data_IF_045633841516
#
_entry.id   IF_045633841516
#
_cell.length_a   1.000
_cell.length_b   1.000
_cell.length_c   1.000
_cell.angle_alpha   90.00
_cell.angle_beta   90.00
_cell.angle_gamma   90.00
#
_symmetry.space_group_name_H-M   'P 1'
#
loop_
_entity.id
_entity.type
_entity.pdbx_description
1 polymer ?
#
# COMPACT_ATOMS: atom_id res chain seq x y z
N UNK A 1 1.17 -6.34 27.55
CA UNK A 1 0.68 -5.70 26.36
C UNK A 1 -0.60 -5.91 26.34
N UNK A 2 -1.42 -4.62 25.71
CA UNK A 2 -2.43 -5.11 25.33
C UNK A 2 -2.45 -5.42 23.58
N UNK A 3 -3.26 -6.12 23.39
CA UNK A 3 -3.23 -7.29 22.00
C UNK A 3 -3.69 -6.19 20.94
N UNK A 4 -2.91 -5.90 19.75
CA UNK A 4 -3.84 -5.01 18.24
C UNK A 4 -5.46 -5.06 18.35
N UNK A 5 -5.94 -6.52 18.25
CA UNK A 5 -7.34 -6.55 18.51
C UNK A 5 -8.09 -6.17 19.27
N UNK A 6 -7.27 -6.14 20.61
CA UNK A 6 -7.98 -5.07 21.92
C UNK A 6 -7.76 -3.26 21.69
N UNK A 7 -7.00 -2.67 21.19
CA UNK A 7 -6.67 -1.47 20.48
C UNK A 7 -7.84 -1.19 19.47
N UNK A 8 -7.79 -2.07 18.88
CA UNK A 8 -9.02 -1.95 17.01
C UNK A 8 -9.88 -2.03 17.75
N UNK A 9 -10.70 -2.61 18.58
CA UNK A 9 -12.21 -2.50 19.15
C UNK A 9 -12.36 -1.34 20.10
N UNK A 10 -11.31 -0.48 20.08
CA UNK A 10 -11.93 0.79 21.27
C UNK A 10 -12.72 1.79 20.38
N UNK A 11 -13.95 2.01 20.85
CA UNK A 11 -14.76 3.21 20.78
C UNK A 11 -14.07 4.42 19.83
N UNK A 12 -12.85 4.75 20.50
CA UNK A 12 -12.12 6.05 20.45
C UNK A 12 -11.12 5.99 19.06
N UNK A 13 -10.73 4.31 18.70
CA UNK A 13 -10.07 4.06 17.29
C UNK A 13 -10.94 4.01 16.23
N UNK A 14 -12.17 3.39 16.52
CA UNK A 14 -12.62 3.62 15.49
C UNK A 14 -13.65 5.06 14.90
N UNK A 15 -13.83 6.02 16.35
CA UNK A 15 -14.22 7.38 15.81
C UNK A 15 -13.06 7.82 14.99
N UNK A 16 -11.82 7.66 15.46
CA UNK A 16 -10.64 8.21 14.80
C UNK A 16 -10.31 7.76 13.36
N UNK A 17 -10.91 6.18 13.16
CA UNK A 17 -10.69 5.75 11.45
C UNK A 17 -11.84 6.22 10.85
N UNK A 18 -12.96 6.82 11.53
CA UNK A 18 -14.01 7.56 10.36
C UNK A 18 -13.83 8.84 10.16
N UNK A 19 -12.87 9.78 10.71
CA UNK A 19 -12.46 10.76 10.41
C UNK A 19 -11.74 10.92 9.65
N UNK A 20 -10.43 9.88 9.71
CA UNK A 20 -9.45 9.90 8.85
C UNK A 20 -9.60 9.11 7.19
N UNK A 21 -11.14 8.74 7.63
CA UNK A 21 -11.93 8.04 6.13
C UNK A 21 -12.34 8.93 5.66
N UNK A 22 -12.94 10.00 6.25
CA UNK A 22 -13.67 10.81 5.47
C UNK A 22 -12.65 12.27 5.69
N UNK A 23 -11.75 12.81 5.80
CA UNK A 23 -10.17 13.56 5.59
C UNK A 23 -9.77 14.00 4.26
N UNK A 24 -9.46 15.19 3.98
CA UNK A 24 -9.88 15.64 2.95
C UNK A 24 -8.11 15.73 2.35
N UNK A 25 -8.25 14.88 1.22
CA UNK A 25 -6.06 15.78 0.49
C UNK A 25 -6.85 16.82 -0.76
N UNK A 26 -6.72 18.30 -0.26
CA UNK A 26 -6.34 19.16 -0.84
C UNK A 26 -4.97 18.96 -1.26
N UNK A 27 -4.75 19.03 -3.11
CA UNK A 27 -4.05 19.15 -3.59
C UNK A 27 -3.86 20.17 -3.86
N UNK A 28 -1.87 20.71 -3.87
CA UNK A 28 -1.26 22.09 -4.18
C UNK A 28 -1.96 23.08 -5.35
N UNK A 29 -2.85 22.41 -6.52
CA UNK A 29 -3.39 23.45 -7.09
C UNK A 29 -4.48 23.93 -6.58
N UNK A 30 -5.26 23.36 -5.63
CA UNK A 30 -6.86 24.13 -4.62
C UNK A 30 -7.33 22.85 -5.02
N UNK A 31 -7.86 21.93 -5.49
CA UNK A 31 -8.10 20.62 -5.76
C UNK A 31 -8.51 19.59 -4.87
N UNK A 32 -9.98 19.78 -4.91
CA UNK A 32 -9.74 19.02 -3.08
C UNK A 32 -10.36 17.53 -4.01
N UNK A 33 -9.70 15.87 -3.46
CA UNK A 33 -9.50 15.70 -3.77
C UNK A 33 -10.77 14.52 -2.98
N UNK A 34 -11.84 14.41 -2.40
CA UNK A 34 -12.47 13.18 -2.63
C UNK A 34 -14.16 14.02 -2.41
N UNK A 35 -15.09 14.23 -3.37
CA UNK A 35 -16.73 13.27 -2.71
C UNK A 35 -16.46 11.46 -2.48
N UNK A 36 -16.24 11.09 -0.73
CA UNK A 36 -16.62 10.03 -1.44
C UNK A 36 -17.91 9.44 -2.14
N UNK A 37 -17.50 8.89 -3.00
CA UNK A 37 -18.63 7.94 -3.68
C UNK A 37 -18.80 7.03 -2.65
N UNK A 38 -20.66 6.95 -2.37
CA UNK A 38 -20.77 5.55 -1.79
C UNK A 38 -20.84 4.03 -2.30
N UNK A 39 -20.45 3.71 -1.58
CA UNK A 39 -20.63 1.59 -1.62
C UNK A 39 -21.96 1.31 -2.24
N UNK A 40 -21.88 -0.25 -2.20
CA UNK A 40 -22.95 -1.14 -2.63
C UNK A 40 -24.56 -0.76 -2.06
N UNK A 41 -24.28 -0.20 -0.41
CA UNK A 41 -25.41 0.25 0.29
C UNK A 41 -25.75 1.47 -0.21
N UNK A 42 -25.51 2.62 -0.98
CA UNK A 42 -25.54 3.33 -1.20
C UNK A 42 -25.35 4.87 -0.21
N UNK A 43 -25.25 4.77 1.12
CA UNK A 43 -25.11 5.48 2.29
C UNK A 43 -24.21 6.88 1.74
N UNK A 44 -24.17 7.74 1.74
CA UNK A 44 -23.10 8.71 1.60
C UNK A 44 -22.48 9.24 3.18
N UNK A 45 -21.63 10.10 3.19
CA UNK A 45 -20.84 10.84 4.43
C UNK A 45 -22.38 10.94 5.43
N UNK A 46 -22.95 11.88 4.78
CA UNK A 46 -24.16 13.12 5.31
C UNK A 46 -25.48 11.46 5.93
N UNK A 47 -25.31 10.57 5.46
CA UNK A 47 -26.67 9.55 5.85
C UNK A 47 -26.03 8.90 7.19
N UNK A 48 -24.23 8.77 6.79
CA UNK A 48 -23.97 8.14 7.99
C UNK A 48 -23.56 9.02 9.57
N UNK A 49 -23.29 10.18 8.85
CA UNK A 49 -22.98 11.35 10.15
C UNK A 49 -24.43 11.77 10.56
N UNK A 50 -25.88 11.37 10.25
CA UNK A 50 -26.89 11.63 10.97
C UNK A 50 -27.00 11.01 12.11
N UNK A 51 -26.62 9.37 12.01
CA UNK A 51 -26.48 8.47 13.03
C UNK A 51 -25.34 7.53 13.32
N UNK A 52 -24.49 8.71 13.14
CA UNK A 52 -23.29 8.36 13.68
C UNK A 52 -22.53 7.45 14.85
N UNK A 53 -23.44 7.61 16.47
CA UNK A 53 -23.30 6.49 17.01
C UNK A 53 -23.17 5.19 17.08
N UNK A 54 -24.53 5.22 16.33
CA UNK A 54 -25.20 4.00 16.22
C UNK A 54 -24.20 3.33 14.74
N UNK A 55 -23.71 3.42 14.02
CA UNK A 55 -23.07 3.42 12.87
C UNK A 55 -21.52 2.73 13.19
N UNK A 56 -20.99 3.65 14.04
CA UNK A 56 -20.04 3.68 14.69
C UNK A 56 -20.16 1.99 15.86
N UNK A 57 -20.84 2.35 16.59
CA UNK A 57 -20.71 1.24 17.20
C UNK A 57 -21.10 -0.49 16.31
N UNK A 58 -21.71 -0.36 15.37
CA UNK A 58 -22.62 -1.08 14.52
C UNK A 58 -20.81 -1.69 13.58
N UNK A 59 -20.24 -0.44 13.45
CA UNK A 59 -18.32 -0.82 13.24
C UNK A 59 -17.84 -1.66 14.20
N UNK A 60 -18.05 -1.41 15.63
CA UNK A 60 -17.34 -2.20 16.29
C UNK A 60 -17.93 -3.78 17.08
N UNK A 61 -18.89 -3.65 16.95
CA UNK A 61 -20.22 -4.59 16.92
C UNK A 61 -19.30 -5.84 15.93
N UNK A 62 -19.34 -5.17 14.26
CA UNK A 62 -18.89 -6.65 13.56
C UNK A 62 -17.75 -6.95 14.18
N UNK A 63 -16.81 -6.21 14.72
CA UNK A 63 -15.51 -6.50 14.95
C UNK A 63 -15.41 -7.52 16.54
N UNK A 64 -16.45 -6.92 17.54
CA UNK A 64 -16.78 -7.54 18.73
C UNK A 64 -17.30 -8.93 18.33
N UNK A 65 -18.09 -9.42 17.65
CA UNK A 65 -19.15 -10.70 17.13
C UNK A 65 -17.85 -11.54 15.89
N UNK A 66 -16.55 -11.06 15.84
CA UNK A 66 -15.86 -11.81 14.69
C UNK A 66 -16.19 -11.78 13.65
N UNK A 67 -17.55 -10.73 13.37
CA UNK A 67 -17.95 -10.80 11.82
C UNK A 67 -16.83 -10.78 10.30
N UNK A 68 -17.08 -11.64 9.47
CA UNK A 68 -16.28 -11.36 8.48
C UNK A 68 -16.98 -11.12 7.00
N UNK A 69 -17.86 -10.60 7.04
CA UNK A 69 -18.47 -10.70 6.23
C UNK A 69 -18.67 -8.81 5.81
N UNK A 70 -17.83 -8.49 4.79
CA UNK A 70 -17.83 -7.31 4.17
C UNK A 70 -18.80 -7.30 2.72
N UNK A 71 -19.52 -5.99 3.04
CA UNK A 71 -20.17 -6.22 1.67
C UNK A 71 -19.49 -5.66 0.18
N UNK A 72 -19.65 -6.33 -1.11
CA UNK A 72 -19.40 -6.47 -1.95
C UNK A 72 -18.59 -4.91 -2.52
N UNK A 73 -17.57 -4.85 -3.18
CA UNK A 73 -17.04 -3.18 -3.68
C UNK A 73 -17.27 -3.40 -4.80
N UNK A 74 -17.83 -1.99 -4.99
CA UNK A 74 -18.34 -1.25 -6.91
C UNK A 74 -16.75 -1.18 -7.28
N UNK A 75 -16.77 -1.56 -8.56
CA UNK A 75 -15.73 -1.79 -9.85
C UNK A 75 -16.02 0.11 -10.29
N UNK A 76 -14.81 0.87 -10.47
CA UNK A 76 -14.86 1.74 -10.65
C UNK A 76 -13.58 2.10 -11.85
N UNK A 77 -13.41 2.48 -13.06
CA UNK A 77 -12.44 2.85 -13.83
C UNK A 77 -12.17 4.23 -13.63
N UNK A 78 -10.87 5.07 -12.91
CA UNK A 78 -10.19 6.28 -12.65
C UNK A 78 -9.12 6.45 -13.89
N UNK A 79 -8.81 7.97 -14.36
CA UNK A 79 -7.66 8.28 -14.98
C UNK A 79 -6.59 7.83 -13.68
N UNK A 80 -5.83 7.55 -14.27
CA UNK A 80 -4.44 7.30 -13.30
C UNK A 80 -3.68 8.26 -13.68
N UNK A 81 -3.38 8.93 -15.34
CA UNK A 81 -2.78 10.35 -15.42
C UNK A 81 -3.19 11.24 -16.20
N UNK A 82 -2.58 12.15 -16.62
CA UNK A 82 -3.11 12.90 -17.49
C UNK A 82 -3.52 12.94 -18.86
N UNK A 83 -2.89 11.57 -19.60
CA UNK A 83 -2.96 11.28 -20.73
C UNK A 83 -3.90 9.74 -21.20
N UNK A 84 -4.69 9.70 -19.73
CA UNK A 84 -5.77 8.84 -20.30
C UNK A 84 -5.69 7.81 -19.68
N UNK A 85 -4.61 7.17 -19.58
CA UNK A 85 -4.25 5.60 -19.00
C UNK A 85 -5.13 5.49 -17.75
N UNK A 86 -6.29 4.46 -17.57
CA UNK A 86 -7.42 3.98 -16.36
C UNK A 86 -6.80 3.12 -15.88
N UNK A 87 -7.27 2.92 -14.25
CA UNK A 87 -7.12 2.35 -13.54
C UNK A 87 -8.04 1.64 -12.77
N UNK A 88 -8.35 0.70 -12.52
CA UNK A 88 -9.72 -0.02 -11.65
C UNK A 88 -9.24 0.20 -10.44
N UNK A 89 -10.44 0.81 -9.93
CA UNK A 89 -10.75 1.23 -8.06
C UNK A 89 -11.85 0.15 -7.51
N UNK A 90 -11.63 -0.21 -6.34
CA UNK A 90 -12.80 -0.97 -5.89
C UNK A 90 -13.44 0.00 -4.54
N UNK A 91 -14.39 0.58 -4.23
CA UNK A 91 -15.11 1.42 -3.80
C UNK A 91 -16.12 0.43 -2.74
N UNK A 92 -15.44 0.61 -1.42
CA UNK A 92 -16.30 -0.33 -0.09
C UNK A 92 -17.26 0.72 0.02
N UNK A 93 -18.32 0.19 0.91
CA UNK A 93 -19.19 1.06 1.92
C UNK A 93 -18.46 2.03 2.96
N UNK A 94 -19.13 2.72 3.37
CA UNK A 94 -18.09 3.80 4.45
C UNK A 94 -17.97 2.65 5.81
N UNK A 95 -18.94 2.19 5.75
CA UNK A 95 -18.76 1.38 7.10
C UNK A 95 -17.69 0.31 7.01
N UNK A 96 -17.20 -0.68 6.47
CA UNK A 96 -16.32 -1.86 5.50
C UNK A 96 -15.06 -0.52 5.30
N UNK A 97 -15.02 0.64 5.06
CA UNK A 97 -14.04 1.51 4.64
C UNK A 97 -13.08 1.64 6.09
N UNK A 98 -14.37 2.32 7.47
CA UNK A 98 -13.93 2.53 8.67
C UNK A 98 -13.57 1.57 9.06
N UNK A 99 -13.65 0.59 9.45
CA UNK A 99 -13.24 -0.69 9.69
C UNK A 99 -11.86 -1.20 9.00
N UNK A 100 -11.63 -0.74 7.75
CA UNK A 100 -10.36 -1.42 6.83
C UNK A 100 -9.34 0.15 7.45
N UNK A 101 -9.62 1.25 7.83
CA UNK A 101 -9.07 2.25 8.12
C UNK A 101 -8.34 2.16 9.64
N UNK A 102 -9.63 1.28 10.33
CA UNK A 102 -9.38 0.94 11.68
C UNK A 102 -8.51 -0.02 11.71
N UNK A 103 -8.26 -0.79 11.31
CA UNK A 103 -7.39 -2.16 10.92
C UNK A 103 -5.75 -1.35 10.30
N UNK A 104 -5.98 -0.61 9.52
CA UNK A 104 -4.29 0.26 8.77
C UNK A 104 -4.38 1.33 10.07
N UNK A 105 -4.61 1.72 10.53
CA UNK A 105 -4.41 2.32 12.08
C UNK A 105 -3.64 1.98 13.15
N UNK A 106 -4.51 0.27 13.30
CA UNK A 106 -3.34 -0.51 14.29
C UNK A 106 -2.47 -1.03 13.86
N UNK A 107 -1.97 -1.67 12.26
CA UNK A 107 -0.99 -1.82 11.92
C UNK A 107 -0.14 -0.85 11.46
N UNK A 108 -0.28 -0.19 11.47
CA UNK A 108 0.98 1.09 10.68
C UNK A 108 2.19 1.28 12.01
N UNK A 109 1.68 1.67 13.51
CA UNK A 109 2.61 1.51 13.36
C UNK A 109 3.90 0.57 13.74
N UNK A 110 3.23 -0.69 14.14
CA UNK A 110 3.57 -1.91 14.43
C UNK A 110 4.65 -2.13 13.01
N UNK A 111 3.90 -1.82 11.83
CA UNK A 111 4.45 -2.15 10.60
C UNK A 111 6.07 -1.12 10.62
N UNK A 112 5.65 -0.12 10.42
CA UNK A 112 6.57 0.95 9.91
C UNK A 112 7.95 1.23 10.96
N UNK A 113 7.56 0.83 12.23
CA UNK A 113 8.82 0.25 13.11
C UNK A 113 9.43 -0.75 12.21
N UNK A 114 9.26 -1.86 12.17
CA UNK A 114 9.53 -2.62 10.81
C UNK A 114 10.81 -2.25 9.86
N UNK A 115 9.99 -1.29 8.96
CA UNK A 115 10.58 -0.76 7.65
C UNK A 115 12.02 -0.51 7.60
N UNK A 116 12.76 -1.02 6.51
CA UNK A 116 14.15 -0.79 6.40
C UNK A 116 13.97 1.14 5.48
N UNK A 117 15.28 1.66 6.47
CA UNK A 117 14.78 3.02 5.81
C UNK A 117 14.88 3.48 4.58
N UNK A 118 15.39 2.47 3.60
CA UNK A 118 15.15 2.89 2.06
C UNK A 118 14.13 2.52 1.94
N UNK A 119 13.12 2.21 2.20
CA UNK A 119 11.33 2.94 2.04
C UNK A 119 11.19 3.73 2.40
N UNK A 120 10.70 4.98 1.39
CA UNK A 120 10.17 6.15 1.16
C UNK A 120 8.19 6.32 1.14
N UNK A 121 7.64 5.27 0.97
CA UNK A 121 5.78 5.21 0.30
C UNK A 121 5.43 5.18 1.43
N UNK A 122 4.57 5.99 1.86
CA UNK A 122 3.69 5.35 2.68
C UNK A 122 4.13 5.06 4.30
N UNK A 123 5.07 5.91 4.54
CA UNK A 123 5.20 5.60 5.90
C UNK A 123 4.15 6.68 6.74
N UNK A 124 4.44 6.91 8.48
CA UNK A 124 4.00 7.85 9.08
C UNK A 124 4.94 8.96 9.59
N UNK A 125 6.24 9.02 9.64
CA UNK A 125 7.22 9.59 9.69
C UNK A 125 7.26 10.74 8.06
N UNK A 126 7.18 11.76 8.34
CA UNK A 126 7.25 12.70 7.32
C UNK A 126 9.05 12.31 6.18
N UNK A 127 9.97 11.93 7.00
CA UNK A 127 11.15 11.86 6.67
C UNK A 127 11.34 10.88 5.19
N UNK A 128 10.24 9.87 5.66
CA UNK A 128 10.40 9.13 4.71
C UNK A 128 8.91 9.14 3.13
N UNK A 129 8.81 9.95 2.52
CA UNK A 129 8.13 10.59 1.77
C UNK A 129 8.76 11.19 0.02
N UNK A 130 8.00 11.13 -0.72
CA UNK A 130 8.25 11.06 -2.30
C UNK A 130 9.47 12.55 -2.42
N UNK A 131 9.23 13.57 -1.57
CA UNK A 131 10.37 14.28 -1.73
C UNK A 131 11.60 14.48 -0.88
N UNK A 132 11.68 13.24 -0.07
CA UNK A 132 12.80 13.21 0.68
C UNK A 132 13.52 11.83 0.05
N UNK A 133 13.08 11.24 -0.58
CA UNK A 133 13.36 10.10 -1.67
C UNK A 133 14.07 11.19 -2.49
N UNK A 134 13.51 11.74 -2.96
CA UNK A 134 14.52 12.86 -4.89
C UNK A 134 15.44 13.50 -3.99
N UNK A 135 15.16 13.94 -2.90
CA UNK A 135 16.47 15.07 -2.16
C UNK A 135 17.63 13.74 -1.86
N UNK A 136 17.24 12.66 -1.81
CA UNK A 136 18.55 11.61 -1.15
C UNK A 136 18.87 11.19 -2.88
N UNK A 137 18.23 11.02 -3.81
CA UNK A 137 18.06 10.40 -5.01
C UNK A 137 19.53 11.70 -5.71
N UNK A 138 18.95 12.49 -5.48
CA UNK A 138 19.62 13.83 -5.93
C UNK A 138 21.28 14.25 -5.45
N UNK A 139 21.26 14.33 -4.16
CA UNK A 139 22.07 13.93 -2.97
C UNK A 139 23.04 13.33 -3.21
N UNK A 140 23.03 12.04 -3.73
CA UNK A 140 23.77 10.72 -4.13
C UNK A 140 24.65 10.79 -5.33
N UNK A 141 24.03 11.40 -6.81
CA UNK A 141 23.88 12.13 -7.57
C UNK A 141 25.15 13.27 -7.71
N UNK A 142 25.02 14.24 -7.19
CA UNK A 142 25.89 15.21 -6.89
C UNK A 142 27.00 14.85 -6.11
N UNK A 143 27.15 13.73 -5.52
CA UNK A 143 28.15 13.46 -4.46
C UNK A 143 29.13 12.91 -5.18
N UNK A 144 28.58 11.42 -6.03
CA UNK A 144 29.32 10.55 -7.05
C UNK A 144 29.68 11.18 -8.41
N UNK A 145 28.84 12.39 -8.69
CA UNK A 145 29.18 13.08 -10.29
C UNK A 145 28.85 11.86 -11.66
N UNK A 146 29.72 11.58 -12.54
CA UNK A 146 29.22 11.35 -13.66
C UNK A 146 29.83 9.73 -13.62
N UNK A 147 28.92 8.26 -14.27
CA UNK A 147 29.89 7.29 -14.52
C UNK A 147 29.25 6.45 -12.87
N UNK A 148 28.53 6.35 -12.61
CA UNK A 148 27.31 6.03 -11.76
C UNK A 148 26.91 4.77 -12.84
N UNK A 149 26.36 3.58 -11.94
CA UNK A 149 25.40 2.98 -13.10
C UNK A 149 24.03 2.61 -12.19
N UNK A 150 23.37 2.57 -12.62
CA UNK A 150 21.66 2.45 -11.99
C UNK A 150 21.15 1.20 -12.41
N UNK A 151 20.15 0.83 -11.48
CA UNK A 151 18.92 0.12 -12.10
C UNK A 151 17.93 0.82 -11.63
N UNK A 152 16.98 1.19 -12.42
CA UNK A 152 15.59 1.56 -12.12
C UNK A 152 14.36 0.63 -12.22
N UNK A 153 13.49 0.09 -11.75
CA UNK A 153 12.43 -0.75 -12.39
C UNK A 153 11.39 -0.26 -11.60
N UNK A 154 10.01 -0.93 -11.91
CA UNK A 154 8.48 -0.85 -11.76
C UNK A 154 7.93 -2.24 -11.61
N UNK A 155 7.22 -2.93 -10.71
CA UNK A 155 6.73 -3.76 -10.69
C UNK A 155 5.07 -3.51 -11.33
N UNK A 156 5.10 -4.90 -12.29
CA UNK A 156 3.84 -4.66 -13.54
C UNK A 156 3.00 -5.45 -12.37
N UNK A 157 1.45 -4.38 -12.84
CA UNK A 157 0.62 -4.34 -12.22
C UNK A 157 0.40 -4.86 -10.10
N UNK A 158 1.00 -4.18 -10.00
CA UNK A 158 2.15 -4.89 -8.22
C UNK A 158 0.45 -5.35 -7.76
N UNK A 159 -0.26 -4.47 -7.07
CA UNK A 159 -0.83 -4.36 -6.09
C UNK A 159 -2.21 -5.34 -6.60
N UNK A 160 -2.05 -5.78 -8.17
CA UNK A 160 -3.46 -7.01 -8.74
C UNK A 160 -2.71 -8.42 -8.05
N UNK A 161 -1.09 -8.48 -8.42
CA UNK A 161 -0.38 -9.81 -8.25
C UNK A 161 -0.31 -10.18 -7.06
N UNK A 162 -0.36 -9.20 -6.36
CA UNK A 162 -0.16 -9.93 -4.75
C UNK A 162 -0.82 -11.52 -4.53
N UNK A 163 0.20 -12.73 -3.79
CA UNK A 163 -0.59 -13.16 -3.64
C UNK A 163 -1.04 -13.53 -2.22
N UNK A 164 -2.37 -13.83 -1.93
CA UNK A 164 -2.95 -13.74 -0.26
C UNK A 164 -2.43 -14.75 0.43
N UNK A 165 -2.09 -16.28 -0.20
CA UNK A 165 -1.64 -17.26 0.81
C UNK A 165 0.08 -16.72 1.73
N UNK A 166 0.46 -15.97 0.38
CA UNK A 166 2.36 -14.94 0.95
C UNK A 166 2.07 -14.28 1.81
N UNK A 167 1.02 -13.32 1.68
CA UNK A 167 1.07 -12.08 2.15
C UNK A 167 0.45 -12.26 4.10
N UNK A 168 -0.76 -13.59 4.09
CA UNK A 168 -1.31 -14.02 5.33
C UNK A 168 -0.20 -14.78 6.04
N UNK A 169 0.61 -15.70 4.79
CA UNK A 169 1.97 -15.74 6.11
C UNK A 169 2.74 -15.21 6.86
N UNK A 170 2.93 -14.17 6.11
CA UNK A 170 3.98 -13.44 6.38
C UNK A 170 3.29 -12.71 7.29
N UNK A 171 2.15 -12.30 7.63
CA UNK A 171 1.54 -11.86 8.44
C UNK A 171 1.26 -12.85 9.65
N UNK A 172 0.71 -14.06 9.72
CA UNK A 172 0.87 -14.78 10.47
C UNK A 172 2.13 -15.28 11.62
N UNK A 173 3.22 -14.90 10.57
CA UNK A 173 4.60 -15.27 11.33
C UNK A 173 5.19 -13.90 11.91
N UNK A 174 4.89 -12.30 11.41
CA UNK A 174 5.01 -11.79 12.09
C UNK A 174 3.96 -10.76 13.40
N UNK A 175 2.58 -11.79 13.61
CA UNK A 175 1.60 -11.31 14.45
C UNK A 175 1.25 -12.54 15.26
N UNK A 176 2.17 -13.51 15.56
CA UNK A 176 1.49 -14.74 15.94
C UNK A 176 0.33 -14.84 16.89
N UNK A 177 0.04 -13.89 17.95
CA UNK A 177 -0.43 -13.38 18.84
C UNK A 177 -1.95 -13.08 18.71
N UNK A 178 -2.10 -12.63 17.31
CA UNK A 178 -3.39 -11.54 16.57
C UNK A 178 -4.14 -12.79 15.44
N UNK A 179 -4.51 -13.82 16.14
CA UNK A 179 -5.40 -14.96 15.03
C UNK A 179 -6.74 -13.87 14.25
N UNK A 180 -7.45 -13.46 15.17
CA UNK A 180 -8.80 -12.38 15.17
C UNK A 180 -8.60 -11.14 13.95
N UNK A 181 -6.83 -10.56 14.02
CA UNK A 181 -6.84 -9.53 13.18
C UNK A 181 -6.17 -10.42 11.84
N UNK A 182 -5.55 -11.70 11.38
CA UNK A 182 -5.28 -12.61 10.75
C UNK A 182 -6.88 -12.81 9.94
N UNK A 183 -7.45 -13.02 10.78
CA UNK A 183 -9.22 -13.69 10.13
C UNK A 183 -9.71 -12.40 9.71
N UNK A 184 -9.76 -11.35 9.93
CA UNK A 184 -10.15 -10.16 9.28
C UNK A 184 -9.16 -9.21 8.28
N UNK A 185 -8.14 -9.65 8.29
CA UNK A 185 -7.27 -9.67 6.53
C UNK A 185 -7.77 -10.50 5.72
N UNK A 186 -8.04 -12.02 5.96
CA UNK A 186 -8.49 -12.89 4.73
C UNK A 186 -9.46 -12.85 4.85
N UNK A 187 -10.44 -12.00 5.34
CA UNK A 187 -12.06 -11.52 5.04
C UNK A 187 -11.85 -10.69 4.19
N UNK A 188 -11.05 -9.42 4.50
CA UNK A 188 -10.85 -8.20 3.63
C UNK A 188 -9.60 -8.60 2.08
N UNK A 189 -9.46 -9.72 1.96
CA UNK A 189 -8.41 -10.06 0.60
C UNK A 189 -9.61 -10.61 -0.31
N UNK A 190 -10.32 -11.22 0.53
CA UNK A 190 -11.75 -12.11 0.00
C UNK A 190 -13.00 -11.73 -0.33
N UNK A 191 -12.68 -10.06 0.01
CA UNK A 191 -14.17 -9.74 -0.28
C UNK A 191 -15.02 -9.37 -1.63
N UNK A 192 -15.73 -9.37 -1.40
CA UNK A 192 -16.85 -9.48 -3.12
C UNK A 192 -16.38 -8.67 -3.72
N UNK A 193 -16.53 -8.69 -4.90
CA UNK A 193 -16.37 -7.28 -5.55
C UNK A 193 -17.37 -7.01 -7.11
N UNK A 194 -18.51 -6.25 -7.41
CA UNK A 194 -18.71 -6.12 -8.58
C UNK A 194 -17.95 -5.79 -9.85
N UNK A 195 -17.82 -6.78 -10.34
CA UNK A 195 -16.76 -6.77 -12.08
C UNK A 195 -17.52 -6.95 -13.29
N UNK A 196 -17.41 -5.70 -14.06
CA UNK A 196 -18.26 -6.24 -15.43
C UNK A 196 -19.78 -6.57 -15.12
N UNK A 197 -20.97 -6.15 -13.81
CA UNK A 197 -21.70 -6.75 -13.70
C UNK A 197 -21.64 -8.24 -12.57
N UNK A 198 -20.71 -9.05 -12.12
CA UNK A 198 -20.96 -10.15 -11.75
C UNK A 198 -19.96 -10.14 -10.41
N UNK A 199 -20.34 -10.89 -9.34
CA UNK A 199 -19.97 -10.53 -8.19
C UNK A 199 -19.05 -11.63 -8.23
N UNK A 200 -17.65 -11.37 -7.94
CA UNK A 200 -16.43 -11.86 -7.89
C UNK A 200 -15.61 -12.20 -6.46
N UNK A 201 -14.96 -13.49 -6.38
CA UNK A 201 -14.00 -13.71 -5.21
C UNK A 201 -12.59 -13.16 -5.67
N UNK A 202 -11.86 -12.09 -5.04
CA UNK A 202 -10.55 -12.23 -5.30
C UNK A 202 -9.76 -13.51 -4.97
N UNK A 203 -8.88 -14.05 -5.96
CA UNK A 203 -7.79 -15.03 -5.42
C UNK A 203 -6.52 -14.40 -5.29
N UNK A 204 -6.50 -12.94 -6.06
CA UNK A 204 -5.40 -12.40 -6.13
C UNK A 204 -5.43 -11.08 -5.89
N UNK A 205 -4.70 -10.04 -5.45
CA UNK A 205 -4.64 -8.44 -5.44
C UNK A 205 -4.87 -8.12 -4.24
N UNK A 206 -5.13 -6.62 -3.87
CA UNK A 206 -5.37 -6.14 -3.21
C UNK A 206 -6.23 -4.74 -3.70
N UNK A 207 -7.30 -4.52 -3.28
CA UNK A 207 -7.87 -3.96 -3.89
C UNK A 207 -7.43 -2.23 -3.84
N UNK A 208 -7.47 -1.58 -5.40
CA UNK A 208 -7.03 -0.25 -5.07
C UNK A 208 -8.46 0.82 -4.81
N UNK A 209 -7.97 1.41 -3.86
CA UNK A 209 -9.05 2.48 -3.31
C UNK A 209 -8.71 2.11 -1.79
N UNK A 210 -8.82 0.95 -1.28
CA UNK A 210 -8.59 0.65 -0.29
C UNK A 210 -7.36 1.31 1.29
N UNK A 211 -7.96 2.04 1.99
CA UNK A 211 -7.08 2.62 3.09
C UNK A 211 -5.90 1.53 3.72
N UNK A 212 -6.06 -0.29 3.35
CA UNK A 212 -4.86 -1.22 3.89
C UNK A 212 -3.95 -1.30 2.59
N UNK A 213 -4.38 -0.84 1.48
CA UNK A 213 -4.03 -1.55 0.63
C UNK A 213 -2.02 -0.65 -0.15
N UNK A 214 -1.67 0.50 1.00
CA UNK A 214 -0.84 1.28 0.45
C UNK A 214 0.46 0.78 1.41
N UNK A 215 0.04 0.02 3.11
CA UNK A 215 0.56 -0.34 3.79
C UNK A 215 0.80 -1.91 3.85
N UNK A 216 -0.50 -2.48 3.02
CA UNK A 216 0.23 -4.17 2.91
C UNK A 216 0.69 -4.25 1.57
N UNK A 217 0.84 -3.43 0.72
CA UNK A 217 2.01 -3.56 -0.20
C UNK A 217 3.02 -3.06 -0.02
N UNK A 218 3.69 -2.53 1.06
CA UNK A 218 4.66 -2.31 1.47
C UNK A 218 5.38 -3.15 2.31
N UNK A 219 4.11 -4.05 3.19
CA UNK A 219 4.64 -5.12 3.87
C UNK A 219 4.86 -6.49 3.03
N UNK A 220 4.37 -6.50 2.10
CA UNK A 220 4.65 -7.94 0.92
C UNK A 220 6.29 -7.55 0.57
N UNK A 221 6.67 -6.72 -0.02
CA UNK A 221 8.30 -6.00 -0.08
C UNK A 221 9.05 -5.60 1.14
N UNK A 222 8.72 -6.05 2.27
CA UNK A 222 9.85 -5.44 3.49
C UNK A 222 10.86 -6.45 3.36
N UNK A 223 11.36 -7.72 3.21
CA UNK A 223 12.09 -8.87 2.49
C UNK A 223 13.34 -8.26 1.94
N UNK A 224 12.50 -7.83 0.81
CA UNK A 224 13.16 -7.06 -0.51
C UNK A 224 14.28 -5.95 0.13
N UNK A 225 13.43 -4.82 0.56
CA UNK A 225 14.39 -3.79 1.64
C UNK A 225 15.11 -3.79 2.27
N UNK A 226 15.20 -4.74 3.22
CA UNK A 226 16.63 -6.06 3.94
C UNK A 226 17.18 -6.11 3.42
N UNK A 227 16.90 -7.16 2.41
CA UNK A 227 18.48 -7.20 1.31
C UNK A 227 19.11 -6.53 0.94
N UNK A 228 18.74 -5.74 0.23
CA UNK A 228 18.80 -4.72 -0.56
C UNK A 228 19.75 -3.29 0.68
N UNK A 229 18.96 -2.91 1.54
CA UNK A 229 19.66 -2.28 3.12
C UNK A 229 21.00 -2.94 3.31
N UNK A 230 21.10 -4.26 3.29
CA UNK A 230 22.75 -5.29 3.81
C UNK A 230 23.72 -5.07 2.75
N UNK A 231 23.17 -4.88 1.44
CA UNK A 231 24.17 -5.09 0.18
C UNK A 231 24.66 -3.66 0.50
N UNK A 232 24.68 -2.44 1.46
CA UNK A 232 25.32 -1.16 1.39
C UNK A 232 25.35 -0.93 -0.01
N UNK A 233 25.17 -0.88 -0.96
CA UNK A 233 24.62 0.14 -2.21
C UNK A 233 23.57 1.52 -2.03
N UNK A 234 23.53 2.29 -2.85
CA UNK A 234 22.40 3.06 -2.48
C UNK A 234 20.84 2.60 -3.39
N UNK A 235 19.70 2.68 -2.74
CA UNK A 235 18.69 1.84 -2.81
C UNK A 235 17.54 3.04 -2.28
N UNK A 236 16.57 2.93 -3.09
CA UNK A 236 15.08 3.85 -2.61
C UNK A 236 13.95 2.59 -3.28
N UNK A 237 13.20 2.52 -2.61
CA UNK A 237 11.80 2.20 -3.11
C UNK A 237 10.45 2.98 -2.45
N UNK A 238 9.68 3.44 -3.48
CA UNK A 238 8.45 4.29 -3.53
C UNK A 238 7.47 3.40 -4.31
N UNK A 239 6.76 2.51 -3.21
CA UNK A 239 5.58 1.54 -3.59
C UNK A 239 6.53 0.55 -4.62
N UNK A 240 5.94 0.43 -5.64
CA UNK A 240 6.36 -0.50 -6.52
C UNK A 240 8.11 -0.31 -7.21
N UNK A 241 7.93 1.70 -7.66
CA UNK A 241 9.23 2.14 -8.00
C UNK A 241 10.27 2.11 -7.29
N UNK A 242 11.28 1.71 -8.27
CA UNK A 242 12.56 0.98 -7.22
C UNK A 242 13.93 1.50 -8.01
N UNK A 243 14.80 2.48 -7.35
CA UNK A 243 15.95 2.66 -7.97
C UNK A 243 17.42 2.43 -7.32
N UNK A 244 18.06 2.29 -7.85
CA UNK A 244 19.75 1.86 -7.18
C UNK A 244 20.66 2.08 -7.80
N UNK A 245 21.52 2.54 -6.93
CA UNK A 245 22.44 3.27 -8.02
C UNK A 245 24.35 2.66 -7.22
N UNK A 246 24.82 2.76 -8.23
CA UNK A 246 26.35 2.93 -7.60
C UNK A 246 27.60 2.98 -8.79
N UNK A 247 28.68 3.43 -8.12
CA UNK A 247 29.73 3.72 -9.15
C UNK A 247 30.39 2.11 -9.56
N UNK A 248 30.00 1.10 -9.21
CA UNK A 248 30.51 0.01 -9.72
C UNK A 248 29.45 -0.73 -9.97
N UNK A 249 29.55 -0.99 -11.36
CA UNK A 249 28.83 -1.25 -12.37
C UNK A 249 27.82 -2.71 -11.98
N UNK A 250 29.74 -3.13 -11.86
CA UNK A 250 29.21 -5.22 -11.20
C UNK A 250 28.31 -5.20 -9.98
N UNK A 251 27.95 -4.40 -9.17
CA UNK A 251 27.58 -4.31 -8.10
C UNK A 251 26.16 -4.16 -8.42
N UNK A 252 25.93 -3.16 -9.24
CA UNK A 252 24.51 -2.92 -9.66
C UNK A 252 23.70 -3.84 -10.49
N UNK A 253 24.57 -5.04 -11.72
CA UNK A 253 24.10 -5.70 -11.92
C UNK A 253 23.91 -7.28 -10.97
N UNK A 254 24.53 -7.01 -10.09
CA UNK A 254 24.23 -8.28 -9.08
C UNK A 254 22.70 -8.11 -8.29
N UNK A 255 22.96 -6.62 -7.90
CA UNK A 255 21.27 -5.88 -7.42
C UNK A 255 20.30 -6.23 -7.90
N UNK A 256 20.69 -6.23 -9.31
CA UNK A 256 19.06 -6.22 -10.26
C UNK A 256 18.72 -7.84 -10.40
N UNK A 257 19.70 -8.39 -10.39
CA UNK A 257 19.60 -9.86 -10.07
C UNK A 257 18.46 -10.45 -8.98
N UNK A 258 19.24 -10.04 -8.27
CA UNK A 258 18.49 -10.09 -6.69
C UNK A 258 17.48 -9.50 -6.23
N UNK A 259 16.99 -7.99 -6.97
CA UNK A 259 15.94 -7.75 -7.22
C UNK A 259 14.61 -8.66 -7.71
N UNK A 260 15.40 -9.26 -9.42
CA UNK A 260 14.27 -9.85 -10.02
C UNK A 260 14.31 -11.18 -9.60
N UNK A 261 15.12 -11.75 -8.44
CA UNK A 261 14.75 -13.28 -8.05
C UNK A 261 13.60 -13.00 -6.98
N UNK A 262 13.85 -12.04 -6.06
CA UNK A 262 13.32 -11.98 -5.10
C UNK A 262 11.34 -11.21 -5.50
N UNK A 263 11.23 -10.49 -6.50
CA UNK A 263 10.11 -10.66 -7.34
C UNK A 263 9.57 -11.63 -7.92
N UNK A 264 10.45 -12.75 -8.79
CA UNK A 264 9.92 -13.61 -9.32
C UNK A 264 9.36 -14.79 -8.28
N UNK A 265 10.45 -14.92 -6.86
CA UNK A 265 9.74 -16.05 -5.63
C UNK A 265 8.49 -15.47 -5.26
N UNK A 266 7.97 -14.23 -5.34
CA UNK A 266 6.55 -13.40 -4.88
C UNK A 266 5.64 -13.93 -6.40
N UNK A 267 5.84 -13.96 -7.61
CA UNK A 267 5.11 -14.77 -8.53
C UNK A 267 4.64 -12.99 -9.12
N UNK A 268 5.38 -12.03 -8.52
CA UNK A 268 5.37 -11.07 -9.41
C UNK A 268 6.47 -10.63 -10.77
N UNK A 269 6.26 -9.50 -11.31
CA UNK A 269 6.99 -9.37 -12.54
C UNK A 269 7.14 -7.78 -12.71
N UNK A 270 8.60 -7.82 -13.08
CA UNK A 270 9.38 -6.20 -13.71
C UNK A 270 8.54 -6.09 -14.57
N UNK A 271 8.12 -4.73 -14.83
CA UNK A 271 7.78 -4.01 -16.04
C UNK A 271 8.58 -3.57 -16.60
N UNK A 272 8.70 -4.36 -18.28
CA UNK A 272 9.85 -4.04 -19.06
C UNK A 272 9.56 -2.86 -19.43
N UNK A 273 9.17 -2.47 -19.70
CA UNK A 273 9.40 -0.75 -20.57
C UNK A 273 9.34 0.30 -19.52
N UNK A 274 9.30 -0.35 -18.12
CA UNK A 274 10.16 0.43 -17.12
C UNK A 274 11.56 0.55 -16.39
N UNK A 275 11.94 -0.73 -16.95
CA UNK A 275 13.14 -1.39 -16.39
C UNK A 275 14.21 -0.88 -17.09
N UNK A 276 15.59 -0.28 -16.55
CA UNK A 276 16.52 0.28 -17.16
C UNK A 276 17.66 -0.02 -16.21
N UNK A 277 18.45 -0.79 -16.56
CA UNK A 277 20.35 -0.90 -16.58
C UNK A 277 20.82 0.03 -17.35
N UNK A 278 21.56 1.67 -16.71
CA UNK A 278 22.33 1.97 -17.60
C UNK A 278 23.08 2.96 -16.70
N UNK A 279 23.92 4.18 -17.37
CA UNK A 279 24.79 5.16 -16.75
C UNK A 279 23.69 5.63 -16.52
N UNK A 280 23.36 6.67 -15.20
CA UNK A 280 22.70 7.64 -14.32
C UNK A 280 23.31 9.04 -15.09
N UNK A 281 24.23 9.00 -16.28
CA UNK A 281 24.37 10.41 -17.34
C UNK A 281 22.92 10.08 -18.10
N UNK A 282 22.94 9.28 -18.60
CA UNK A 282 21.49 9.14 -19.42
C UNK A 282 20.09 9.51 -18.57
N UNK A 283 19.47 10.52 -19.27
CA UNK A 283 18.10 11.00 -18.68
C UNK A 283 17.39 9.40 -18.00
N UNK A 284 16.36 9.76 -16.94
CA UNK A 284 16.09 8.80 -15.84
C UNK A 284 14.57 9.53 -15.50
N UNK A 285 13.46 9.03 -15.36
CA UNK A 285 12.51 9.37 -14.36
C UNK A 285 12.09 8.48 -13.27
N UNK A 286 12.22 9.08 -12.22
CA UNK A 286 12.11 8.92 -10.72
C UNK A 286 11.41 9.24 -10.53
N UNK A 287 10.05 9.22 -9.87
CA UNK A 287 8.88 10.01 -8.95
C UNK A 287 8.40 11.25 -9.19
N UNK A 288 8.06 11.35 -10.81
CA UNK A 288 8.04 12.39 -11.24
C UNK A 288 9.53 13.19 -12.04
#
# INVERSE_FOLDING_TARGET
MVSLFQKLTRKKHILESFYQSIEKFVLPDGTTLRKFVPGVDGLSIRDFGQRLEEHLEDCRQFLLRGDREFLPQLHRQVPKNAEGEMRDVYLSSLRDKVIQKAIALVLWPELDAGFAPNLYSYRWDPRFHQGAALKRARGFLRRHGPGLRLFKTDIQSYTEHIRHDLLLEKFAARFPGEPELLGLLKAFLRQKRYLRGELVVPDLGIPTGSPLTPLLANFYLEDLDHRMYRERLFYLRYGDDILAMDPDAGRIEAAAREIEACIAERGLKLSPDKTRLQSADKPFHYLG
#
